data_IF_038600245887
#
_entry.id   IF_038600245887
#
_cell.length_a   1.000
_cell.length_b   1.000
_cell.length_c   1.000
_cell.angle_alpha   90.00
_cell.angle_beta   90.00
_cell.angle_gamma   90.00
#
_symmetry.space_group_name_H-M   'P 1'
#
loop_
_entity.id
_entity.type
_entity.pdbx_description
1 polymer ?
#
# COMPACT_ATOMS: atom_id res chain seq x y z
N UNK A 1 5.93 27.48 8.52
CA UNK A 1 6.15 27.46 7.35
C UNK A 1 8.08 28.02 7.02
N UNK A 2 8.32 26.71 7.02
CA UNK A 2 9.91 26.62 6.34
C UNK A 2 10.34 25.88 4.94
N UNK A 3 10.14 26.79 3.46
CA UNK A 3 10.80 26.40 2.45
C UNK A 3 12.30 25.77 2.67
N UNK A 4 12.01 24.75 1.85
CA UNK A 4 13.61 24.54 1.68
C UNK A 4 13.68 24.92 0.82
N UNK A 5 14.55 26.31 0.42
CA UNK A 5 15.12 26.84 -0.37
C UNK A 5 15.92 26.28 -1.61
N UNK A 6 15.43 25.74 -2.26
CA UNK A 6 16.78 25.65 -3.82
C UNK A 6 17.42 26.71 -4.42
N UNK A 7 18.78 26.48 -4.47
CA UNK A 7 19.67 27.46 -4.96
C UNK A 7 18.71 27.80 -5.78
N UNK A 8 18.86 29.26 -6.35
CA UNK A 8 18.10 30.12 -7.13
C UNK A 8 19.35 29.66 -8.26
N UNK A 9 19.14 29.14 -9.46
CA UNK A 9 19.94 28.61 -10.60
C UNK A 9 19.92 30.33 -11.47
N UNK A 10 20.67 31.37 -11.31
CA UNK A 10 20.94 32.36 -12.19
C UNK A 10 20.54 32.54 -13.59
N UNK A 11 19.66 33.41 -14.27
CA UNK A 11 19.31 33.51 -15.26
C UNK A 11 20.41 33.90 -16.32
N UNK A 12 20.65 33.16 -16.92
CA UNK A 12 21.49 33.51 -18.26
C UNK A 12 20.53 33.87 -19.05
N UNK A 13 20.84 35.20 -19.38
CA UNK A 13 20.70 36.53 -20.25
C UNK A 13 21.02 35.57 -21.60
N UNK A 14 20.04 35.25 -22.51
CA UNK A 14 20.70 34.90 -23.81
C UNK A 14 19.95 35.80 -25.09
N UNK A 15 20.58 36.35 -25.67
CA UNK A 15 20.40 37.71 -26.29
C UNK A 15 18.87 36.98 -27.58
N UNK A 16 18.51 38.18 -28.25
CA UNK A 16 17.50 38.59 -28.86
C UNK A 16 17.82 37.25 -29.94
N UNK A 17 16.40 35.99 -29.71
CA UNK A 17 16.33 35.04 -30.73
C UNK A 17 14.15 35.02 -30.05
N UNK A 18 13.57 35.02 -31.32
CA UNK A 18 11.99 34.52 -31.39
C UNK A 18 11.72 34.67 -29.89
N UNK A 19 10.33 34.88 -29.22
CA UNK A 19 9.90 34.26 -28.61
C UNK A 19 10.10 33.17 -27.92
N UNK A 20 10.89 33.00 -27.26
CA UNK A 20 10.90 31.93 -26.19
C UNK A 20 10.24 31.29 -24.99
N UNK A 21 8.90 30.27 -25.19
CA UNK A 21 8.28 29.72 -24.49
C UNK A 21 8.55 28.99 -23.02
N UNK A 22 8.33 30.43 -22.04
CA UNK A 22 9.28 29.75 -20.53
C UNK A 22 7.94 28.64 -20.54
N UNK A 23 8.50 27.85 -20.00
CA UNK A 23 7.42 26.73 -19.35
C UNK A 23 7.26 26.58 -17.90
N UNK A 24 7.99 27.30 -17.33
CA UNK A 24 8.11 27.53 -15.70
C UNK A 24 7.02 28.18 -14.84
N UNK A 25 6.23 28.87 -15.83
CA UNK A 25 4.70 29.28 -15.48
C UNK A 25 4.01 28.53 -15.59
N UNK A 26 3.38 27.31 -16.25
CA UNK A 26 2.96 26.12 -15.99
C UNK A 26 2.99 25.19 -14.97
N UNK A 27 4.34 25.10 -14.63
CA UNK A 27 4.53 23.84 -13.31
C UNK A 27 4.10 24.89 -12.22
N UNK A 28 4.50 26.33 -12.16
CA UNK A 28 4.04 27.09 -10.86
C UNK A 28 2.83 26.57 -10.60
N UNK A 29 2.27 27.37 -12.00
CA UNK A 29 0.31 27.12 -11.73
C UNK A 29 -0.15 26.30 -11.47
N UNK A 30 0.43 25.42 -11.75
CA UNK A 30 0.22 23.41 -11.55
C UNK A 30 0.34 23.53 -10.25
N UNK A 31 1.09 23.60 -9.31
CA UNK A 31 1.71 23.20 -7.88
C UNK A 31 0.30 24.40 -7.17
N UNK A 32 0.26 25.50 -7.43
CA UNK A 32 -0.30 26.43 -6.77
C UNK A 32 -2.02 26.26 -7.11
N UNK A 33 -2.18 25.23 -7.97
CA UNK A 33 -3.50 24.67 -7.61
C UNK A 33 -3.87 23.70 -6.44
N UNK A 34 -2.98 22.81 -6.82
CA UNK A 34 -2.81 21.67 -5.92
C UNK A 34 -3.00 22.75 -4.20
N UNK A 35 -1.83 23.65 -3.84
CA UNK A 35 -2.53 24.47 -2.79
C UNK A 35 -3.65 25.00 -2.53
N UNK A 36 -4.30 25.28 -3.57
CA UNK A 36 -5.40 26.20 -3.22
C UNK A 36 -6.17 25.35 -3.34
N UNK A 37 -6.33 23.84 -3.51
CA UNK A 37 -7.34 23.33 -3.52
C UNK A 37 -6.68 22.01 -1.88
N UNK A 38 -5.98 22.40 -1.07
CA UNK A 38 -5.66 21.78 -0.42
C UNK A 38 -4.97 20.25 -0.64
N UNK A 39 -4.24 19.91 -1.88
CA UNK A 39 -3.83 19.07 -2.12
C UNK A 39 -2.62 18.97 -2.09
N UNK A 40 -1.74 19.52 -1.93
CA UNK A 40 -0.41 19.65 -2.02
C UNK A 40 0.11 18.66 -0.25
N UNK A 41 0.95 18.07 -0.85
CA UNK A 41 1.90 17.06 -0.02
C UNK A 41 3.19 17.11 0.22
N UNK A 42 3.09 17.59 1.64
CA UNK A 42 4.51 17.97 2.32
C UNK A 42 5.18 16.63 2.16
N UNK A 43 6.81 16.32 2.29
CA UNK A 43 6.92 15.02 2.39
C UNK A 43 8.00 15.33 3.17
N UNK A 44 8.10 14.40 4.75
CA UNK A 44 8.63 14.40 6.13
C UNK A 44 10.13 13.90 6.28
N UNK A 45 11.53 14.85 6.27
CA UNK A 45 12.66 13.77 5.38
C UNK A 45 13.06 13.21 7.64
N UNK A 46 13.12 11.57 7.34
CA UNK A 46 13.14 10.46 8.04
C UNK A 46 14.17 9.92 8.49
N UNK A 47 15.19 9.79 8.71
CA UNK A 47 16.20 8.84 8.99
C UNK A 47 15.82 7.88 10.10
N UNK A 48 15.58 6.68 9.69
CA UNK A 48 15.25 5.29 10.27
C UNK A 48 15.80 5.36 11.59
N UNK A 49 16.14 4.61 12.64
CA UNK A 49 17.06 4.01 13.53
C UNK A 49 17.25 2.34 13.47
N UNK A 50 18.34 1.91 12.60
CA UNK A 50 18.00 0.06 12.90
C UNK A 50 17.85 -0.34 14.17
N UNK A 51 16.88 -1.21 14.75
CA UNK A 51 16.75 -1.86 16.15
C UNK A 51 15.97 -1.01 16.85
N UNK A 52 15.55 0.34 16.24
CA UNK A 52 15.00 1.55 17.65
C UNK A 52 13.21 1.18 16.89
N UNK A 53 12.54 0.62 16.21
CA UNK A 53 11.22 0.70 15.47
C UNK A 53 10.52 1.08 16.89
N UNK A 54 9.73 1.23 16.70
CA UNK A 54 8.88 3.02 15.46
C UNK A 54 9.60 4.45 15.74
N UNK A 55 10.86 4.69 16.32
CA UNK A 55 11.27 6.20 16.11
C UNK A 55 12.28 6.47 15.24
N UNK A 56 11.99 7.42 14.72
CA UNK A 56 13.19 7.89 13.78
C UNK A 56 13.34 9.65 13.81
N UNK A 57 14.55 9.76 13.68
CA UNK A 57 14.89 11.44 13.72
C UNK A 57 14.13 11.90 12.23
N UNK A 58 13.31 12.71 12.82
CA UNK A 58 12.47 13.75 11.80
C UNK A 58 13.87 15.12 11.47
N UNK A 59 14.50 15.39 10.53
CA UNK A 59 15.57 16.44 9.69
C UNK A 59 14.60 17.32 10.04
N UNK A 60 14.49 18.40 10.53
CA UNK A 60 13.51 19.47 10.37
C UNK A 60 14.25 20.47 10.27
N UNK A 61 13.42 22.15 9.48
CA UNK A 61 14.30 23.15 9.52
C UNK A 61 15.10 24.00 10.92
N UNK A 62 14.12 23.00 11.94
CA UNK A 62 14.80 23.55 13.52
C UNK A 62 15.67 22.58 13.92
N UNK A 63 16.66 22.14 13.15
CA UNK A 63 17.34 21.00 13.71
C UNK A 63 16.72 19.27 13.73
N UNK A 64 17.57 18.40 14.14
CA UNK A 64 16.99 16.39 14.08
C UNK A 64 16.18 16.80 15.42
N UNK A 65 15.10 15.56 15.47
CA UNK A 65 14.06 15.64 16.56
C UNK A 65 13.49 14.50 17.01
N UNK A 66 13.92 13.39 17.39
CA UNK A 66 13.57 12.20 17.63
C UNK A 66 11.95 12.02 17.44
N UNK A 67 11.20 11.39 16.79
CA UNK A 67 9.61 10.91 16.82
C UNK A 67 9.07 9.79 16.40
N UNK A 68 8.11 9.59 16.89
CA UNK A 68 7.35 8.00 16.92
C UNK A 68 6.52 8.35 15.75
N UNK A 69 6.92 7.05 14.92
CA UNK A 69 5.88 6.93 13.62
C UNK A 69 4.92 5.93 13.49
N UNK A 70 3.32 6.84 13.49
CA UNK A 70 2.32 6.25 13.74
C UNK A 70 1.83 5.57 12.35
N UNK A 71 2.47 5.35 11.00
CA UNK A 71 1.99 5.66 9.90
C UNK A 71 2.93 4.73 8.56
N UNK A 72 3.71 3.97 9.34
CA UNK A 72 4.36 3.11 8.58
C UNK A 72 3.68 2.06 8.06
N UNK A 73 4.25 1.76 6.69
CA UNK A 73 3.63 0.61 6.11
C UNK A 73 4.57 -0.53 5.93
N UNK A 74 5.40 -0.41 6.77
CA UNK A 74 5.92 -1.93 7.23
C UNK A 74 5.61 -2.46 9.13
N UNK A 75 4.14 -3.09 9.14
CA UNK A 75 3.52 -3.19 9.78
C UNK A 75 3.99 -4.15 10.67
N UNK A 76 5.16 -4.98 10.62
CA UNK A 76 5.46 -6.06 11.62
C UNK A 76 7.02 -5.58 11.62
N UNK A 77 7.35 -4.73 11.41
CA UNK A 77 8.91 -3.78 11.10
C UNK A 77 9.73 -5.06 10.84
N UNK A 78 9.28 -5.80 9.82
CA UNK A 78 10.50 -7.09 9.19
C UNK A 78 11.53 -5.94 8.54
N UNK A 79 11.87 -4.43 8.15
CA UNK A 79 12.56 -4.04 7.32
C UNK A 79 13.72 -4.01 8.27
N UNK A 80 13.44 -4.04 9.73
CA UNK A 80 14.65 -4.06 10.68
C UNK A 80 14.61 -5.03 11.61
N UNK A 81 14.00 -6.31 10.89
CA UNK A 81 14.26 -7.57 11.32
C UNK A 81 15.69 -8.62 11.41
N UNK A 82 16.49 -9.04 12.02
CA UNK A 82 18.06 -9.52 12.22
C UNK A 82 18.15 -10.03 11.21
N UNK A 83 17.22 -11.21 10.71
CA UNK A 83 17.18 -12.31 10.01
C UNK A 83 17.04 -11.53 8.07
N UNK A 84 16.33 -10.58 8.01
CA UNK A 84 16.03 -9.77 6.93
C UNK A 84 17.41 -8.82 6.72
N UNK A 85 17.52 -8.24 7.60
CA UNK A 85 19.02 -7.27 7.45
C UNK A 85 20.31 -8.15 7.18
N UNK A 86 20.42 -9.46 7.85
CA UNK A 86 21.68 -10.06 8.11
C UNK A 86 21.65 -10.81 6.23
N UNK A 87 20.27 -11.26 6.14
CA UNK A 87 20.38 -11.72 4.49
C UNK A 87 20.98 -10.52 3.69
N UNK A 88 20.13 -9.71 3.65
CA UNK A 88 20.58 -8.86 2.97
C UNK A 88 22.10 -8.38 2.94
N UNK A 89 22.40 -8.19 4.07
CA UNK A 89 24.19 -7.48 4.30
C UNK A 89 25.02 -8.39 3.62
N UNK A 90 24.44 -9.64 3.75
CA UNK A 90 25.11 -10.96 3.53
C UNK A 90 24.92 -11.20 1.81
N UNK A 91 24.05 -11.33 0.69
CA UNK A 91 23.89 -11.14 0.04
C UNK A 91 24.41 -9.74 -1.05
N UNK A 92 24.53 -8.91 -0.62
CA UNK A 92 24.91 -7.75 -0.68
C UNK A 92 26.62 -7.63 -0.73
N UNK A 93 27.04 -8.24 -0.03
CA UNK A 93 28.53 -9.06 -0.09
C UNK A 93 29.03 -9.83 -0.81
N UNK A 94 27.95 -10.88 -0.94
CA UNK A 94 28.78 -11.96 -2.19
C UNK A 94 28.01 -11.08 -3.87
N UNK A 95 26.84 -10.56 -3.72
CA UNK A 95 26.92 -10.38 -5.07
C UNK A 95 26.99 -8.52 -5.74
N UNK A 96 27.01 -7.93 -4.89
CA UNK A 96 27.13 -6.75 -4.82
C UNK A 96 25.89 -6.35 -4.86
N UNK A 97 25.65 -4.41 -4.66
CA UNK A 97 24.66 -3.77 -4.72
C UNK A 97 23.82 -3.78 -6.05
N UNK A 98 23.69 -3.81 -6.96
CA UNK A 98 23.16 -3.57 -8.57
C UNK A 98 22.23 -5.19 -8.76
N UNK A 99 21.12 -4.90 -9.89
CA UNK A 99 20.33 -5.69 -10.21
C UNK A 99 21.31 -6.77 -11.83
N UNK A 100 21.85 -5.57 -12.23
CA UNK A 100 22.94 -6.03 -13.86
C UNK A 100 21.74 -5.80 -15.03
N UNK A 101 21.01 -5.28 -14.70
CA UNK A 101 19.58 -5.30 -15.60
C UNK A 101 18.10 -5.53 -16.00
N UNK A 102 17.44 -5.13 -16.94
CA UNK A 102 16.41 -5.61 -17.19
C UNK A 102 16.23 -7.52 -17.03
N UNK A 103 15.10 -8.11 -16.99
CA UNK A 103 15.26 -9.31 -16.24
C UNK A 103 15.72 -10.57 -17.72
N UNK A 104 15.85 -9.99 -18.74
CA UNK A 104 16.09 -10.63 -19.96
C UNK A 104 17.66 -10.48 -20.70
N UNK A 105 18.14 -8.97 -20.02
CA UNK A 105 19.61 -8.05 -19.93
C UNK A 105 20.10 -8.88 -19.08
N UNK A 106 20.51 -10.03 -18.36
CA UNK A 106 21.37 -10.38 -17.39
C UNK A 106 20.40 -9.87 -15.97
N UNK A 107 19.89 -9.55 -15.77
CA UNK A 107 18.95 -9.07 -14.34
C UNK A 107 18.18 -10.15 -13.93
N UNK A 108 18.08 -11.53 -14.31
CA UNK A 108 17.54 -12.49 -13.55
C UNK A 108 18.25 -13.21 -12.78
N UNK A 109 18.58 -12.94 -11.50
CA UNK A 109 19.71 -13.63 -10.79
C UNK A 109 19.20 -14.61 -10.11
N UNK A 110 19.86 -15.58 -9.60
CA UNK A 110 19.15 -16.49 -8.54
C UNK A 110 18.43 -16.64 -7.58
N UNK A 111 18.59 -15.49 -6.62
CA UNK A 111 18.16 -15.13 -5.40
C UNK A 111 16.65 -14.55 -6.00
N UNK A 112 16.67 -13.89 -7.09
CA UNK A 112 15.01 -13.05 -7.53
C UNK A 112 14.16 -14.59 -7.96
N UNK A 113 14.97 -15.85 -8.23
CA UNK A 113 14.22 -16.92 -8.92
C UNK A 113 13.90 -17.95 -8.08
N UNK A 114 14.55 -17.67 -6.55
CA UNK A 114 14.48 -18.40 -5.65
C UNK A 114 13.25 -17.44 -4.65
N UNK A 115 13.34 -16.25 -4.78
CA UNK A 115 11.87 -15.40 -4.30
C UNK A 115 11.03 -15.90 -4.81
N UNK A 116 10.80 -15.54 -6.77
CA UNK A 116 9.46 -15.94 -7.04
C UNK A 116 9.20 -17.31 -6.71
N UNK A 117 10.14 -18.52 -6.57
CA UNK A 117 9.41 -20.00 -6.26
C UNK A 117 8.94 -19.72 -4.73
N UNK A 118 9.49 -19.00 -3.69
CA UNK A 118 9.28 -18.53 -2.28
C UNK A 118 7.56 -18.02 -2.34
N UNK A 119 7.39 -17.05 -3.23
CA UNK A 119 6.06 -16.29 -3.46
C UNK A 119 5.17 -17.85 -3.73
N UNK A 120 4.95 -18.04 -4.94
CA UNK A 120 4.27 -19.36 -5.54
C UNK A 120 4.05 -20.60 -4.33
N UNK A 121 4.69 -20.87 -3.39
CA UNK A 121 5.27 -21.64 -2.23
C UNK A 121 4.29 -21.01 -1.23
N UNK A 122 4.07 -19.87 -1.02
CA UNK A 122 3.44 -18.93 -0.14
C UNK A 122 1.46 -19.16 -0.17
N UNK A 123 1.41 -18.87 -1.50
CA UNK A 123 0.26 -18.83 -2.39
C UNK A 123 -0.41 -20.15 -3.00
N UNK A 124 0.49 -20.73 -2.66
CA UNK A 124 0.26 -22.53 -3.24
C UNK A 124 -0.25 -22.00 -4.46
N UNK A 125 0.37 -21.27 -5.87
CA UNK A 125 0.27 -21.23 -6.93
C UNK A 125 1.65 -21.62 -7.68
N UNK A 126 0.80 -22.49 -9.18
CA UNK A 126 2.08 -22.82 -10.05
C UNK A 126 3.71 -21.88 -9.89
N UNK A 127 3.29 -21.01 -10.26
CA UNK A 127 4.20 -19.66 -10.17
C UNK A 127 3.71 -18.59 -9.84
N UNK A 128 5.12 -17.46 -9.68
CA UNK A 128 4.69 -15.94 -9.17
C UNK A 128 5.26 -15.15 -10.21
N UNK A 129 5.73 -14.28 -9.83
CA UNK A 129 6.62 -13.08 -11.34
C UNK A 129 6.44 -11.68 -10.05
N UNK A 130 8.14 -11.40 -9.83
CA UNK A 130 8.28 -10.51 -8.90
C UNK A 130 8.77 -9.36 -9.46
N UNK A 131 8.19 -7.61 -9.28
CA UNK A 131 8.25 -6.24 -9.77
C UNK A 131 8.74 -5.70 -9.48
N UNK A 132 9.00 -4.50 -9.52
CA UNK A 132 9.95 -3.54 -9.16
C UNK A 132 9.10 -3.14 -7.45
N UNK A 133 8.24 -2.76 -7.99
CA UNK A 133 6.62 -2.03 -6.71
C UNK A 133 5.67 -2.96 -6.63
N UNK A 134 4.83 -2.91 -5.99
CA UNK A 134 3.14 -3.24 -5.55
C UNK A 134 2.51 -2.23 -6.85
N UNK A 135 2.73 -1.25 -7.02
CA UNK A 135 2.13 -0.34 -8.27
C UNK A 135 2.21 -1.13 -9.50
N UNK A 136 3.69 -1.45 -9.82
CA UNK A 136 4.01 -1.83 -11.01
C UNK A 136 3.04 -3.06 -11.49
N UNK A 137 3.05 -4.01 -10.67
CA UNK A 137 2.60 -5.59 -10.31
C UNK A 137 0.84 -5.16 -11.01
N UNK A 138 0.28 -4.37 -10.05
CA UNK A 138 -1.05 -4.17 -10.59
C UNK A 138 -1.46 -3.64 -11.62
N UNK A 139 -0.65 -2.43 -11.87
CA UNK A 139 -0.79 -1.77 -13.33
C UNK A 139 -0.49 -2.84 -14.42
N UNK A 140 0.51 -3.37 -14.64
CA UNK A 140 1.24 -3.51 -15.60
C UNK A 140 0.85 -5.08 -15.51
N UNK A 141 0.51 -6.31 -14.48
CA UNK A 141 -0.35 -7.68 -14.71
C UNK A 141 -1.66 -7.35 -14.66
N UNK A 142 -2.42 -6.01 -14.25
CA UNK A 142 -3.86 -5.91 -14.97
C UNK A 142 -4.56 -5.77 -16.39
N UNK A 143 -3.59 -4.69 -16.84
CA UNK A 143 -3.41 -4.12 -18.50
C UNK A 143 -3.23 -5.24 -19.40
N UNK A 144 -2.14 -6.47 -18.82
CA UNK A 144 -1.37 -7.47 -19.88
C UNK A 144 -2.50 -8.26 -19.87
N UNK A 145 -2.79 -9.00 -18.58
CA UNK A 145 -4.11 -9.94 -18.47
C UNK A 145 -5.08 -10.04 -19.35
N UNK A 146 -5.86 -8.52 -19.43
CA UNK A 146 -6.95 -8.00 -19.70
C UNK A 146 -7.06 -8.11 -20.77
N UNK A 147 -5.50 -7.32 -21.73
CA UNK A 147 -5.69 -7.21 -23.02
C UNK A 147 -5.63 -8.12 -23.90
N UNK A 148 -4.92 -9.52 -23.06
CA UNK A 148 -4.51 -10.46 -23.87
C UNK A 148 -5.93 -11.79 -23.97
N UNK A 149 -7.22 -11.36 -23.01
CA UNK A 149 -8.31 -12.05 -22.98
C UNK A 149 -9.08 -11.43 -24.46
N UNK A 150 -9.79 -11.65 -25.59
CA UNK A 150 -10.25 -11.30 -26.15
C UNK A 150 -11.78 -10.71 -25.80
N UNK A 151 -12.20 -9.79 -25.94
CA UNK A 151 -13.76 -9.00 -25.64
C UNK A 151 -13.66 -8.93 -24.23
N UNK A 152 -12.51 -8.52 -23.37
CA UNK A 152 -12.25 -8.83 -21.92
C UNK A 152 -13.22 -7.88 -21.33
N UNK A 153 -14.45 -8.11 -20.72
CA UNK A 153 -14.96 -7.30 -19.50
C UNK A 153 -13.99 -6.87 -18.36
N UNK A 154 -13.82 -6.01 -17.86
CA UNK A 154 -13.40 -5.89 -16.86
C UNK A 154 -14.22 -4.82 -15.37
N UNK A 155 -14.43 -6.00 -14.66
CA UNK A 155 -15.02 -5.26 -13.54
C UNK A 155 -14.24 -5.18 -12.51
N UNK A 156 -14.22 -3.53 -12.00
CA UNK A 156 -13.92 -3.03 -10.58
C UNK A 156 -14.03 -2.57 -9.88
N UNK A 157 -13.79 -2.87 -8.78
CA UNK A 157 -14.53 -1.97 -7.14
C UNK A 157 -14.09 -0.76 -7.28
N UNK A 158 -15.47 0.16 -6.89
CA UNK A 158 -15.34 1.80 -6.71
C UNK A 158 -13.88 1.96 -6.14
N UNK A 159 -13.64 1.17 -4.82
CA UNK A 159 -12.47 1.81 -4.17
C UNK A 159 -11.42 1.27 -4.35
N UNK A 160 -10.78 0.54 -5.21
CA UNK A 160 -9.40 -0.27 -5.55
C UNK A 160 -8.67 1.19 -6.07
N UNK A 161 -7.06 -0.08 -5.28
CA UNK A 161 -6.16 1.78 -5.64
C UNK A 161 -5.94 1.77 -6.64
N UNK A 162 -5.23 3.12 -6.69
CA UNK A 162 -4.79 3.73 -8.23
C UNK A 162 -4.17 2.94 -9.27
N UNK A 163 -3.09 2.08 -8.67
CA UNK A 163 -2.30 1.02 -9.44
C UNK A 163 -3.25 0.24 -9.96
N UNK A 164 -4.64 -0.30 -9.64
CA UNK A 164 -5.44 -1.13 -10.25
C UNK A 164 -6.25 -0.62 -11.45
N UNK A 165 -6.24 0.76 -11.08
CA UNK A 165 -7.28 1.81 -11.58
C UNK A 165 -6.39 2.05 -12.92
N UNK A 166 -4.89 2.16 -12.65
CA UNK A 166 -4.72 2.70 -13.95
C UNK A 166 -4.15 1.30 -14.90
N UNK A 167 -3.79 0.18 -14.37
CA UNK A 167 -4.09 -1.05 -15.12
C UNK A 167 -5.32 -1.32 -15.77
N UNK A 168 -6.31 -1.52 -15.42
CA UNK A 168 -7.37 -1.10 -15.83
C UNK A 168 -7.79 -0.36 -17.22
N UNK A 169 -6.76 0.87 -16.80
CA UNK A 169 -7.30 2.06 -17.84
C UNK A 169 -6.56 1.85 -18.77
N UNK A 170 -4.87 0.91 -18.99
CA UNK A 170 -4.08 0.46 -19.49
C UNK A 170 -4.47 -0.48 -20.14
N UNK A 171 -5.14 -1.55 -20.42
CA UNK A 171 -6.13 -2.77 -20.81
C UNK A 171 -6.46 -2.56 -22.00
N UNK A 172 -7.08 -1.34 -21.89
CA UNK A 172 -7.94 -0.76 -23.21
C UNK A 172 -9.52 -1.23 -22.87
N UNK A 173 -9.42 -2.21 -22.50
CA UNK A 173 -11.10 -3.05 -22.27
C UNK A 173 -12.00 -2.16 -21.58
N UNK A 174 -13.42 -2.80 -22.25
CA UNK A 174 -14.56 -2.56 -21.70
C UNK A 174 -14.44 -2.22 -19.94
N UNK A 175 -14.67 -1.53 -19.27
CA UNK A 175 -15.36 -1.81 -17.78
C UNK A 175 -16.47 -0.85 -16.93
N UNK A 176 -16.55 -2.07 -16.31
CA UNK A 176 -17.69 -1.47 -15.39
C UNK A 176 -16.99 -1.27 -14.01
N UNK A 177 -17.96 -0.25 -13.23
CA UNK A 177 -17.16 -0.24 -12.05
C UNK A 177 -18.68 -0.37 -10.75
N UNK A 178 -18.49 -1.72 -10.50
CA UNK A 178 -19.48 -1.66 -9.24
C UNK A 178 -19.12 -1.00 -8.07
N UNK A 179 -20.34 -1.09 -7.26
CA UNK A 179 -20.40 -0.43 -5.50
C UNK A 179 -19.65 -0.62 -4.46
N UNK A 180 -18.76 -0.08 -3.86
CA UNK A 180 -17.65 -1.08 -2.99
C UNK A 180 -18.38 -2.31 -2.28
N UNK A 181 -17.71 -3.11 -1.85
CA UNK A 181 -18.36 -4.29 -1.86
C UNK A 181 -19.51 -4.78 -1.92
N UNK A 182 -20.02 -4.55 -2.59
CA UNK A 182 -21.94 -4.53 -2.83
C UNK A 182 -21.95 -5.97 -4.11
N UNK A 183 -22.22 -6.77 -3.62
CA UNK A 183 -22.12 -8.38 -4.14
C UNK A 183 -23.44 -8.26 -5.12
N UNK A 184 -24.31 -7.76 -4.99
CA UNK A 184 -25.83 -7.72 -5.31
C UNK A 184 -25.60 -6.93 -6.52
N UNK A 185 -24.65 -5.69 -6.65
CA UNK A 185 -24.43 -4.70 -7.71
C UNK A 185 -23.66 -5.77 -8.58
N UNK A 186 -22.42 -6.48 -8.16
CA UNK A 186 -21.58 -7.29 -9.06
C UNK A 186 -21.97 -8.13 -9.48
N UNK A 187 -23.31 -8.93 -9.28
CA UNK A 187 -24.35 -10.18 -9.66
C UNK A 187 -25.02 -9.22 -11.28
N UNK A 188 -25.19 -8.11 -10.52
CA UNK A 188 -26.31 -7.51 -11.93
C UNK A 188 -25.63 -7.39 -12.92
N UNK A 189 -23.83 -6.61 -12.82
CA UNK A 189 -23.03 -6.66 -14.06
C UNK A 189 -22.65 -7.59 -14.57
N UNK A 190 -22.23 -8.61 -13.99
CA UNK A 190 -22.31 -9.90 -14.13
C UNK A 190 -23.00 -10.42 -15.09
N UNK A 191 -24.39 -10.74 -14.88
CA UNK A 191 -25.83 -11.33 -15.76
C UNK A 191 -25.92 -10.68 -16.56
N UNK A 192 -25.54 -8.85 -16.89
CA UNK A 192 -25.59 -8.14 -17.49
C UNK A 192 -24.75 -7.92 -18.80
N UNK A 193 -23.80 -8.88 -18.45
CA UNK A 193 -22.23 -9.31 -19.01
C UNK A 193 -22.47 -10.26 -20.82
N UNK A 194 -23.23 -11.15 -19.63
CA UNK A 194 -24.18 -12.75 -20.67
C UNK A 194 -23.05 -13.59 -19.88
N UNK A 195 -23.35 -14.86 -20.38
CA UNK A 195 -22.40 -16.05 -20.05
C UNK A 195 -21.47 -15.88 -20.96
N UNK A 196 -21.47 -16.03 -22.01
CA UNK A 196 -20.47 -16.16 -23.27
C UNK A 196 -19.43 -15.13 -23.10
N UNK A 197 -19.56 -13.93 -22.23
CA UNK A 197 -18.19 -12.93 -22.39
C UNK A 197 -16.88 -13.44 -21.76
N UNK A 198 -15.48 -13.13 -22.17
CA UNK A 198 -15.00 -12.92 -20.81
C UNK A 198 -14.73 -12.22 -20.17
N UNK A 199 -14.93 -12.46 -18.69
CA UNK A 199 -14.98 -11.16 -17.52
C UNK A 199 -13.39 -11.67 -16.70
N UNK A 200 -13.06 -10.29 -16.62
CA UNK A 200 -11.99 -9.96 -15.42
C UNK A 200 -12.72 -9.28 -14.14
N UNK A 201 -12.96 -9.92 -12.92
CA UNK A 201 -13.25 -8.99 -11.43
C UNK A 201 -12.31 -8.47 -10.73
N UNK A 202 -11.46 -7.59 -10.21
CA UNK A 202 -10.65 -6.92 -9.86
C UNK A 202 -11.06 -5.80 -8.70
N UNK A 203 -9.98 -6.46 -7.60
CA UNK A 203 -10.61 -6.07 -6.36
C UNK A 203 -9.54 -6.39 -5.04
N UNK A 204 -9.32 -5.80 -3.89
CA UNK A 204 -8.79 -5.58 -2.98
C UNK A 204 -9.26 -6.58 -1.63
N UNK A 205 -8.61 -7.24 -1.32
CA UNK A 205 -9.29 -8.71 -0.48
C UNK A 205 -9.32 -7.74 1.33
N UNK A 206 -8.44 -6.00 1.25
CA UNK A 206 -8.42 -5.72 2.54
C UNK A 206 -8.12 -4.36 2.08
N UNK A 207 -8.77 -3.51 2.16
CA UNK A 207 -8.87 -1.77 1.21
C UNK A 207 -8.00 -1.09 2.86
N UNK A 208 -6.98 -0.45 1.75
CA UNK A 208 -6.53 0.32 2.82
C UNK A 208 -6.70 1.50 2.85
N UNK A 209 -7.55 2.29 2.90
CA UNK A 209 -8.37 3.72 3.61
C UNK A 209 -8.99 3.43 4.57
N UNK A 210 -10.36 2.33 4.65
CA UNK A 210 -11.34 2.61 5.42
C UNK A 210 -11.13 0.85 6.18
N UNK A 211 -10.27 0.00 5.65
CA UNK A 211 -9.45 -1.18 6.53
C UNK A 211 -10.77 -2.01 6.69
N UNK A 212 -11.43 -2.18 5.82
CA UNK A 212 -12.63 -3.11 5.74
C UNK A 212 -11.98 -3.93 5.11
N UNK A 213 -12.64 -5.39 4.48
CA UNK A 213 -12.28 -6.63 3.99
C UNK A 213 -13.59 -6.83 3.18
N UNK A 214 -13.21 -7.17 1.75
CA UNK A 214 -14.05 -7.71 0.91
C UNK A 214 -14.90 -8.73 1.39
N UNK A 215 -16.25 -9.40 0.70
CA UNK A 215 -16.96 -10.50 1.15
C UNK A 215 -16.16 -11.24 -0.33
N UNK A 216 -14.92 -11.57 0.19
CA UNK A 216 -14.41 -12.53 -0.48
C UNK A 216 -15.13 -13.89 -1.39
N UNK A 217 -15.39 -14.57 -0.31
CA UNK A 217 -16.50 -16.22 -0.59
C UNK A 217 -17.22 -16.10 -1.76
N UNK A 218 -18.53 -14.75 -1.32
CA UNK A 218 -19.16 -14.58 -2.11
C UNK A 218 -18.76 -13.32 -3.75
N UNK A 219 -17.68 -13.50 -3.75
CA UNK A 219 -17.25 -12.67 -4.88
C UNK A 219 -16.60 -13.90 -5.61
N UNK A 220 -16.01 -14.97 -4.36
CA UNK A 220 -15.98 -16.39 -5.70
C UNK A 220 -16.76 -17.33 -6.08
N UNK A 221 -17.82 -17.08 -5.02
CA UNK A 221 -18.85 -17.79 -5.83
C UNK A 221 -19.95 -17.34 -6.98
N UNK A 222 -19.67 -15.94 -6.95
CA UNK A 222 -20.28 -15.26 -8.18
C UNK A 222 -19.03 -15.19 -9.52
N UNK A 223 -18.23 -15.23 -9.41
CA UNK A 223 -16.53 -15.77 -10.05
C UNK A 223 -16.93 -17.40 -10.99
N UNK A 224 -17.28 -17.97 -10.16
CA UNK A 224 -17.14 -19.37 -10.18
C UNK A 224 -19.08 -19.73 -11.08
N UNK A 225 -20.24 -19.14 -10.46
CA UNK A 225 -21.37 -19.05 -11.47
C UNK A 225 -21.18 -18.45 -12.54
N UNK A 226 -20.32 -17.29 -12.90
CA UNK A 226 -20.40 -16.69 -14.12
C UNK A 226 -19.41 -16.57 -14.98
N UNK A 227 -18.78 -17.56 -14.91
CA UNK A 227 -17.46 -18.15 -15.59
C UNK A 227 -16.91 -16.68 -15.43
N UNK A 228 -16.08 -15.94 -14.93
CA UNK A 228 -15.47 -15.21 -14.84
C UNK A 228 -13.71 -15.03 -13.57
N UNK A 229 -12.93 -14.95 -14.29
CA UNK A 229 -11.76 -14.27 -13.78
C UNK A 229 -11.39 -13.60 -12.62
N UNK A 230 -10.47 -13.65 -11.61
CA UNK A 230 -10.53 -12.97 -10.17
C UNK A 230 -9.20 -12.56 -10.32
N UNK A 231 -8.98 -11.34 -9.79
CA UNK A 231 -7.61 -10.52 -9.69
C UNK A 231 -7.56 -9.94 -8.75
N UNK A 232 -7.64 -10.72 -7.73
CA UNK A 232 -7.17 -10.13 -5.63
C UNK A 232 -6.33 -9.64 -5.24
N UNK A 233 -5.92 -8.39 -5.09
CA UNK A 233 -5.00 -7.48 -4.39
C UNK A 233 -5.41 -7.77 -2.87
N UNK A 234 -4.07 -8.56 -2.35
CA UNK A 234 -3.62 -8.89 -0.93
C UNK A 234 -2.33 -7.95 -0.21
N UNK A 235 -1.82 -6.77 -1.23
CA UNK A 235 -1.32 -5.88 -0.69
C UNK A 235 -1.09 -5.80 1.31
N UNK A 236 -2.24 -5.08 1.21
CA UNK A 236 -2.41 -4.76 3.11
C UNK A 236 -2.84 -6.12 4.05
N UNK A 237 -2.58 -7.52 3.27
CA UNK A 237 -3.00 -8.50 4.25
C UNK A 237 -2.08 -9.68 3.73
N UNK A 238 -0.95 -9.49 2.72
CA UNK A 238 -0.04 -10.45 2.44
C UNK A 238 1.22 -10.31 4.25
N UNK A 239 1.73 -11.50 4.80
CA UNK A 239 2.60 -11.25 6.13
C UNK A 239 1.72 -11.00 7.38
N UNK A 240 0.15 -10.75 7.21
CA UNK A 240 -0.56 -9.77 8.18
C UNK A 240 -1.68 -11.23 8.53
N UNK A 241 -2.10 -11.14 7.81
CA UNK A 241 -3.70 -12.50 8.11
C UNK A 241 -2.90 -14.19 7.72
N UNK A 242 -3.74 -14.74 7.99
CA UNK A 242 -3.83 -16.72 7.54
C UNK A 242 -2.65 -16.85 8.54
N UNK A 243 -2.49 -18.27 8.38
CA UNK A 243 -1.38 -19.26 9.33
C UNK A 243 -0.03 -19.31 8.46
N UNK A 244 0.05 -19.04 7.50
CA UNK A 244 1.70 -19.00 6.74
C UNK A 244 1.53 -17.19 6.58
N UNK A 245 0.62 -16.62 6.67
CA UNK A 245 0.77 -14.78 6.22
C UNK A 245 0.71 -14.87 4.53
N UNK A 246 -0.18 -15.62 3.85
CA UNK A 246 -0.49 -15.59 2.71
C UNK A 246 -1.62 -14.49 2.53
N UNK A 247 -2.61 -14.11 3.47
CA UNK A 247 -3.56 -12.98 3.33
C UNK A 247 -4.84 -13.57 3.52
N UNK A 248 -5.53 -12.82 3.32
CA UNK A 248 -7.15 -13.03 3.46
C UNK A 248 -7.86 -13.63 3.07
N UNK A 249 -6.92 -14.24 1.55
CA UNK A 249 -7.45 -15.64 1.22
C UNK A 249 -6.82 -16.89 1.45
N UNK A 250 -5.97 -16.79 2.44
CA UNK A 250 -5.85 -17.66 3.16
C UNK A 250 -6.22 -17.94 4.34
N UNK A 251 -6.54 -17.12 5.10
CA UNK A 251 -7.51 -16.73 5.99
C UNK A 251 -8.99 -17.45 5.85
N UNK A 252 -9.57 -17.08 4.69
CA UNK A 252 -10.63 -17.40 4.28
C UNK A 252 -11.19 -18.77 3.92
N UNK A 253 -9.43 -19.39 3.33
CA UNK A 253 -9.85 -21.27 2.87
C UNK A 253 -10.31 -20.83 1.32
N UNK A 254 -9.65 -19.74 0.51
CA UNK A 254 -10.38 -18.89 -0.84
C UNK A 254 -9.36 -19.03 -1.80
N UNK A 255 -7.96 -19.55 -1.44
CA UNK A 255 -6.85 -19.26 -2.02
C UNK A 255 -6.92 -19.83 -3.86
N UNK A 256 -7.41 -21.27 -3.22
CA UNK A 256 -7.51 -22.18 -4.54
C UNK A 256 -8.60 -21.30 -5.86
N UNK A 257 -9.85 -20.56 -5.33
CA UNK A 257 -10.62 -20.22 -6.09
C UNK A 257 -10.08 -19.08 -6.63
N UNK A 258 -9.21 -18.06 -6.53
CA UNK A 258 -8.78 -16.99 -6.74
C UNK A 258 -7.58 -17.18 -7.59
N UNK A 259 -8.18 -16.67 -8.85
CA UNK A 259 -6.98 -17.10 -10.30
C UNK A 259 -6.08 -16.07 -10.43
N UNK A 260 -5.49 -14.88 -9.58
CA UNK A 260 -4.39 -14.31 -9.69
C UNK A 260 -4.41 -13.82 -8.78
N UNK A 261 -3.82 -13.45 -7.86
CA UNK A 261 -2.53 -12.82 -6.19
C UNK A 261 -1.83 -12.02 -6.63
N UNK A 262 -2.29 -10.86 -5.84
CA UNK A 262 -1.10 -9.78 -6.17
C UNK A 262 -1.01 -9.41 -4.77
N UNK A 263 0.17 -9.35 -4.46
CA UNK A 263 0.81 -8.84 -3.40
C UNK A 263 2.04 -7.94 -3.11
N UNK A 264 2.41 -7.25 -1.99
CA UNK A 264 4.05 -6.69 -2.14
C UNK A 264 4.78 -6.92 -0.73
N UNK A 265 6.29 -6.84 -1.15
CA UNK A 265 7.22 -7.13 -0.53
C UNK A 265 7.28 -5.77 0.32
N UNK A 266 6.64 -4.78 0.36
CA UNK A 266 7.34 -3.44 0.79
C UNK A 266 6.72 -3.05 1.92
N UNK A 267 5.48 -3.80 2.43
CA UNK A 267 4.66 -3.40 3.69
C UNK A 267 4.96 -4.49 4.83
N UNK A 268 4.33 -5.39 4.96
CA UNK A 268 4.80 -6.27 6.03
C UNK A 268 6.15 -7.41 5.96
N UNK A 269 6.47 -7.30 4.60
CA UNK A 269 7.76 -7.63 4.56
C UNK A 269 8.67 -7.13 4.77
N UNK A 270 8.37 -5.91 4.82
CA UNK A 270 9.63 -4.62 5.04
C UNK A 270 10.62 -4.44 4.06
N UNK A 271 10.12 -4.68 2.72
CA UNK A 271 11.27 -4.68 2.08
C UNK A 271 11.00 -3.92 0.64
N UNK A 272 11.45 -4.27 -0.84
CA UNK A 272 10.56 -3.42 -1.55
C UNK A 272 10.63 -4.42 -3.05
N UNK A 273 9.79 -4.12 -3.90
CA UNK A 273 9.32 -5.04 -5.07
C UNK A 273 7.48 -5.02 -4.88
N UNK A 274 6.81 -5.93 -5.70
CA UNK A 274 5.46 -6.32 -5.44
C UNK A 274 5.60 -7.57 -6.14
N UNK A 275 4.39 -8.59 -6.78
CA UNK A 275 4.36 -9.48 -7.44
C UNK A 275 3.12 -10.00 -7.72
N UNK A 276 2.62 -10.94 -9.04
CA UNK A 276 1.80 -11.43 -8.97
C UNK A 276 2.23 -13.37 -8.96
N UNK A 277 1.40 -13.89 -8.50
CA UNK A 277 1.00 -15.22 -8.24
C UNK A 277 -0.12 -15.83 -8.85
N UNK A 278 -0.26 -16.86 -10.12
CA UNK A 278 -1.03 -17.45 -10.43
C UNK A 278 -1.03 -19.08 -10.88
N UNK A 279 -1.30 -18.96 -12.20
CA UNK A 279 -1.30 -20.15 -13.17
C UNK A 279 0.11 -20.37 -14.07
N UNK A 280 0.83 -21.19 -14.23
CA UNK A 280 2.37 -21.13 -14.82
C UNK A 280 2.10 -20.66 -16.63
N UNK A 281 0.86 -20.64 -17.24
CA UNK A 281 0.55 -20.28 -18.71
C UNK A 281 0.68 -18.32 -18.18
N UNK A 282 -0.46 -18.52 -17.46
CA UNK A 282 -1.04 -16.98 -17.10
C UNK A 282 0.20 -16.29 -16.93
N UNK A 283 1.43 -16.65 -16.11
CA UNK A 283 2.08 -15.82 -15.27
C UNK A 283 3.78 -15.55 -16.60
N UNK A 284 3.69 -16.82 -17.34
CA UNK A 284 4.23 -16.65 -18.27
C UNK A 284 3.79 -15.97 -19.55
N UNK A 285 3.23 -15.83 -19.83
CA UNK A 285 1.88 -14.54 -20.79
C UNK A 285 2.69 -12.81 -20.30
N UNK A 286 2.15 -13.13 -18.90
CA UNK A 286 2.60 -11.89 -18.71
C UNK A 286 3.90 -11.56 -18.29
N UNK A 287 4.89 -12.60 -18.21
CA UNK A 287 6.45 -12.50 -18.27
C UNK A 287 6.59 -11.90 -19.58
N UNK A 288 6.12 -12.52 -20.58
CA UNK A 288 6.26 -12.52 -22.44
C UNK A 288 6.12 -11.28 -23.05
N UNK A 289 4.85 -10.69 -22.20
CA UNK A 289 4.46 -9.19 -23.41
C UNK A 289 4.07 -7.84 -22.46
N UNK A 290 4.45 -8.16 -20.99
CA UNK A 290 4.17 -7.27 -20.29
C UNK A 290 5.38 -6.06 -20.48
N UNK A 291 4.94 -4.72 -21.40
CA UNK A 291 5.88 -3.84 -21.34
C UNK A 291 7.13 -3.35 -20.15
N UNK A 292 5.88 -3.19 -19.45
CA UNK A 292 6.32 -2.74 -17.70
C UNK A 292 7.19 -3.47 -16.64
N UNK A 293 7.07 -5.00 -16.97
CA UNK A 293 7.75 -5.88 -16.62
C UNK A 293 9.39 -5.96 -17.50
N UNK A 294 9.36 -6.27 -18.59
CA UNK A 294 10.01 -6.52 -19.91
C UNK A 294 11.25 -5.54 -19.88
N UNK A 295 10.97 -4.01 -20.20
CA UNK A 295 12.30 -3.36 -19.97
C UNK A 295 11.86 -2.73 -18.68
N UNK A 296 12.00 -2.64 -17.49
CA UNK A 296 12.37 -2.63 -16.09
C UNK A 296 13.13 -3.42 -15.67
N UNK A 297 14.20 -2.60 -14.87
CA UNK A 297 15.58 -3.20 -14.17
C UNK A 297 14.70 -3.99 -13.01
N UNK A 298 15.58 -5.42 -12.86
CA UNK A 298 15.22 -6.26 -11.79
C UNK A 298 15.90 -5.27 -10.70
N UNK A 299 14.99 -6.27 -9.65
CA UNK A 299 15.32 -5.95 -8.41
C UNK A 299 16.90 -6.76 -7.99
N UNK A 300 17.61 -5.85 -7.03
CA UNK A 300 18.88 -6.51 -6.75
C UNK A 300 18.60 -8.11 -6.16
N UNK A 301 20.08 -8.61 -5.89
CA UNK A 301 19.94 -9.72 -4.94
C UNK A 301 19.77 -9.57 -4.11
N UNK A 302 20.14 -8.34 -2.91
CA UNK A 302 20.31 -8.27 -1.84
C UNK A 302 18.70 -7.93 -1.34
N UNK A 303 18.42 -7.07 -2.29
CA UNK A 303 16.57 -7.27 -2.04
C UNK A 303 15.52 -8.76 -1.66
N UNK A 304 15.90 -9.27 -2.78
CA UNK A 304 15.48 -11.06 -3.25
C UNK A 304 15.95 -11.09 -2.21
N UNK A 305 17.24 -12.14 -1.35
CA UNK A 305 17.62 -12.35 -0.12
C UNK A 305 16.67 -12.07 1.20
N UNK A 306 16.80 -10.33 1.08
CA UNK A 306 15.94 -9.85 2.41
C UNK A 306 14.41 -10.36 2.05
N UNK A 307 13.93 -10.28 1.45
CA UNK A 307 12.37 -10.40 0.96
C UNK A 307 12.24 -11.90 1.18
N UNK A 308 13.24 -12.84 0.71
CA UNK A 308 13.10 -14.31 0.83
C UNK A 308 13.05 -14.85 2.19
N UNK A 309 14.02 -14.11 2.99
CA UNK A 309 14.25 -14.27 4.52
C UNK A 309 12.76 -13.80 5.10
N UNK A 310 12.24 -12.54 4.65
CA UNK A 310 10.93 -12.00 5.47
C UNK A 310 9.95 -13.30 5.19
N UNK A 311 9.64 -13.43 4.48
CA UNK A 311 8.68 -14.27 3.59
C UNK A 311 8.68 -15.77 4.42
N UNK A 312 10.02 -16.36 4.58
CA UNK A 312 10.61 -17.68 5.34
C UNK A 312 10.22 -17.70 6.46
N UNK A 313 10.57 -16.74 7.25
CA UNK A 313 10.53 -16.25 8.73
C UNK A 313 8.77 -16.43 9.08
N UNK A 314 7.81 -15.21 8.30
CA UNK A 314 6.66 -15.38 8.78
C UNK A 314 5.92 -16.32 8.35
N UNK A 315 5.91 -17.23 7.37
CA UNK A 315 5.30 -18.43 7.53
C UNK A 315 5.53 -19.56 8.26
N UNK A 316 6.71 -18.90 9.10
CA UNK A 316 6.73 -20.13 10.53
C UNK A 316 6.16 -19.28 11.62
N UNK A 317 6.91 -18.09 11.74
CA UNK A 317 6.37 -17.46 13.06
C UNK A 317 4.96 -16.97 12.86
N UNK A 318 4.17 -16.40 14.27
CA UNK A 318 3.35 -16.16 14.35
C UNK A 318 3.03 -14.98 15.37
N UNK A 319 4.32 -14.93 16.13
CA UNK A 319 4.20 -13.83 16.94
C UNK A 319 4.53 -12.68 16.36
N UNK A 320 4.92 -11.82 15.34
CA UNK A 320 4.95 -10.52 15.45
C UNK A 320 2.99 -10.49 14.76
N UNK A 321 2.50 -11.29 13.92
CA UNK A 321 1.12 -11.17 13.56
C UNK A 321 0.28 -10.58 14.86
N UNK A 322 0.69 -12.38 15.98
CA UNK A 322 -0.43 -11.82 17.14
C UNK A 322 -0.30 -10.71 18.13
N UNK A 323 0.83 -10.08 18.24
CA UNK A 323 1.44 -9.14 18.83
C UNK A 323 0.75 -7.86 18.17
N UNK A 324 1.00 -7.90 16.75
CA UNK A 324 0.30 -6.57 16.00
C UNK A 324 -1.39 -6.81 15.79
N UNK A 325 -1.55 -7.43 15.90
CA UNK A 325 -3.65 -7.36 16.13
C UNK A 325 -3.65 -7.03 17.21
N UNK A 326 -2.99 -7.70 18.05
CA UNK A 326 -3.50 -7.17 19.87
C UNK A 326 -3.39 -5.66 19.52
N UNK A 327 -1.76 -4.96 19.42
CA UNK A 327 -1.56 -3.24 18.91
C UNK A 327 -3.00 -2.70 18.95
N UNK A 328 -3.39 -3.28 17.57
CA UNK A 328 -4.27 -2.75 17.13
C UNK A 328 -5.63 -2.51 17.48
N UNK A 329 -6.20 -3.95 18.03
CA UNK A 329 -7.35 -4.00 18.87
C UNK A 329 -7.11 -2.63 19.90
N UNK A 330 -6.08 -2.47 20.85
CA UNK A 330 -5.85 -1.99 22.10
C UNK A 330 -5.61 -0.39 21.99
N UNK A 331 -5.05 -0.14 20.79
CA UNK A 331 -5.48 1.26 19.76
C UNK A 331 -6.64 1.48 19.42
N UNK A 332 -7.70 0.79 18.77
CA UNK A 332 -9.19 1.10 18.68
C UNK A 332 -9.67 0.97 19.89
N UNK A 333 -9.56 0.43 20.73
CA UNK A 333 -9.98 0.48 21.90
C UNK A 333 -9.77 1.79 23.15
N UNK A 334 -8.30 1.83 22.82
CA UNK A 334 -8.20 2.91 23.70
C UNK A 334 -9.03 4.64 23.28
N UNK A 335 -8.44 4.72 21.88
CA UNK A 335 -9.03 5.96 21.04
C UNK A 335 -10.18 5.92 20.89
N UNK A 336 -11.12 5.23 20.82
CA UNK A 336 -13.10 4.69 21.17
C UNK A 336 -13.31 5.47 22.20
N UNK A 337 -12.81 5.03 23.43
CA UNK A 337 -12.79 4.94 24.99
C UNK A 337 -12.70 6.78 25.22
N UNK A 338 -11.78 7.07 24.43
CA UNK A 338 -10.96 8.80 24.77
C UNK A 338 -12.51 8.97 24.00
N UNK A 339 -13.40 9.19 23.05
CA UNK A 339 -14.04 9.63 22.56
C UNK A 339 -13.79 10.42 20.87
N UNK A 340 -12.63 9.80 20.83
CA UNK A 340 -12.42 10.03 19.44
C UNK A 340 -12.78 9.57 18.24
N UNK A 341 -13.22 9.83 16.97
CA UNK A 341 -13.72 9.12 15.56
C UNK A 341 -13.50 8.09 15.30
N UNK A 342 -12.96 7.40 15.60
CA UNK A 342 -12.55 6.16 15.39
C UNK A 342 -13.63 5.73 14.06
N UNK A 343 -13.14 5.38 12.97
CA UNK A 343 -14.28 4.69 12.03
C UNK A 343 -14.05 2.77 12.23
N UNK A 344 -15.30 2.70 11.81
CA UNK A 344 -15.35 0.94 11.91
C UNK A 344 -13.91 0.59 11.32
N UNK A 345 -13.70 -0.35 11.36
CA UNK A 345 -12.46 -1.44 10.73
C UNK A 345 -12.24 -2.72 11.60
N UNK A 346 -12.11 -3.84 10.72
CA UNK A 346 -12.55 -5.14 11.05
C UNK A 346 -10.79 -5.62 11.12
N UNK A 347 -9.75 -4.33 10.65
CA UNK A 347 -8.59 -5.09 10.16
C UNK A 347 -7.60 -4.30 11.07
N UNK A 348 -6.05 -4.36 10.81
CA UNK A 348 -4.91 -3.29 11.55
C UNK A 348 -4.88 -1.53 11.42
N UNK A 349 -5.71 -1.22 10.61
CA UNK A 349 -5.68 -0.28 9.89
C UNK A 349 -6.92 0.79 10.96
N UNK A 350 -6.05 1.37 11.48
CA UNK A 350 -7.29 2.36 12.69
C UNK A 350 -7.22 4.12 11.93
N UNK A 351 -8.53 4.26 11.20
CA UNK A 351 -8.67 5.22 10.43
C UNK A 351 -9.11 6.15 11.69
N UNK A 352 -9.13 7.62 11.95
CA UNK A 352 -9.64 8.54 12.85
C UNK A 352 -10.07 9.55 11.83
N UNK A 353 -11.42 9.65 11.92
CA UNK A 353 -12.13 10.40 11.24
C UNK A 353 -11.83 12.27 11.83
N UNK A 354 -11.50 13.00 10.46
CA UNK A 354 -11.19 14.51 11.03
C UNK A 354 -12.41 15.23 10.32
N UNK A 355 -12.77 14.66 9.17
CA UNK A 355 -13.95 15.54 7.81
C UNK A 355 -13.48 16.84 7.40
N UNK A 356 -12.22 17.77 7.27
CA UNK A 356 -11.86 18.93 7.19
C UNK A 356 -10.52 18.51 6.69
N UNK A 357 -10.32 18.78 5.29
CA UNK A 357 -8.69 18.96 4.47
C UNK A 357 -7.80 19.87 5.70
N UNK A 358 -8.49 20.85 6.15
CA UNK A 358 -7.40 21.89 6.50
C UNK A 358 -7.28 21.22 7.90
N UNK A 359 -8.29 21.29 8.61
CA UNK A 359 -7.76 20.26 9.97
C UNK A 359 -7.20 19.64 9.90
N UNK A 360 -6.97 18.22 9.70
CA UNK A 360 -6.79 16.95 9.29
C UNK A 360 -5.50 17.99 8.83
N UNK A 361 -4.84 18.51 7.72
CA UNK A 361 -3.25 18.73 7.67
C UNK A 361 -3.03 19.31 8.80
N UNK A 362 -3.93 20.10 9.37
CA UNK A 362 -3.39 20.79 10.71
C UNK A 362 -2.96 20.25 12.00
N UNK A 363 -3.64 18.70 12.12
CA UNK A 363 -3.82 17.93 13.02
C UNK A 363 -2.18 16.96 12.79
N UNK A 364 -2.26 16.87 11.57
CA UNK A 364 -0.87 16.27 11.05
C UNK A 364 0.22 16.75 11.63
N UNK A 365 0.38 18.15 11.13
CA UNK A 365 1.25 18.98 11.66
C UNK A 365 1.49 18.85 13.16
N UNK A 366 0.92 19.51 14.29
CA UNK A 366 0.68 19.76 15.35
C UNK A 366 1.05 18.59 16.38
N UNK A 367 0.50 16.77 15.71
CA UNK A 367 1.42 16.32 16.40
C UNK A 367 2.94 15.81 16.00
N UNK A 368 3.48 16.21 14.79
CA UNK A 368 4.84 16.15 14.24
C UNK A 368 5.29 17.22 14.98
N UNK A 369 4.97 18.03 15.18
CA UNK A 369 5.69 19.78 15.76
C UNK A 369 5.70 19.39 17.19
N UNK A 370 4.78 19.80 18.23
CA UNK A 370 4.66 19.77 19.26
C UNK A 370 4.30 18.19 19.95
N UNK A 371 4.13 17.04 19.49
CA UNK A 371 3.93 16.05 20.22
C UNK A 371 5.47 14.59 19.64
N UNK A 372 6.11 15.29 18.85
CA UNK A 372 6.80 14.03 18.50
C UNK A 372 6.48 12.85 17.37
N UNK A 373 4.98 13.08 17.49
CA UNK A 373 4.31 11.63 16.46
C UNK A 373 3.59 12.35 14.65
N UNK A 374 4.52 10.92 14.38
CA UNK A 374 4.17 11.27 12.77
C UNK A 374 3.14 10.38 12.19
N UNK A 375 1.91 11.10 12.15
CA UNK A 375 0.94 10.57 11.12
C UNK A 375 0.76 11.38 10.06
N UNK A 376 0.60 10.49 8.72
CA UNK A 376 -0.08 11.65 7.76
C UNK A 376 -1.44 11.41 7.58
N UNK A 377 -1.82 12.93 7.19
CA UNK A 377 -3.03 13.42 6.87
C UNK A 377 -3.64 12.58 5.70
N UNK A 378 -4.37 11.80 5.28
CA UNK A 378 -5.24 11.21 4.56
C UNK A 378 -5.85 12.32 3.81
N UNK A 379 -6.13 12.94 2.90
CA UNK A 379 -7.63 13.98 2.19
C UNK A 379 -7.81 13.54 0.42
N UNK A 380 -8.65 14.15 0.25
CA UNK A 380 -8.65 13.60 -1.36
C UNK A 380 -7.48 14.33 -2.40
N UNK A 381 -7.45 13.15 -3.46
CA UNK A 381 -8.28 12.81 -3.62
C UNK A 381 -8.19 10.94 -2.85
N UNK A 382 -7.84 10.80 -2.23
CA UNK A 382 -7.22 9.41 -1.61
C UNK A 382 -8.78 9.06 -0.82
N UNK A 383 -9.31 10.32 -0.30
CA UNK A 383 -10.33 9.58 0.46
C UNK A 383 -11.50 10.60 -0.63
N UNK A 384 -12.80 10.68 0.10
CA UNK A 384 -13.54 11.68 -0.78
C UNK A 384 -13.57 12.38 0.40
N UNK A 385 -13.90 13.69 -0.14
CA UNK A 385 -14.48 14.76 0.53
C UNK A 385 -15.50 15.05 1.61
N UNK A 386 -15.08 15.49 3.08
CA UNK A 386 -15.69 15.22 4.30
C UNK A 386 -15.26 13.75 4.46
N UNK A 387 -14.31 13.26 4.75
CA UNK A 387 -13.77 11.73 4.84
C UNK A 387 -12.36 11.63 5.28
N UNK A 388 -11.99 13.03 5.24
CA UNK A 388 -10.43 13.07 5.98
C UNK A 388 -10.04 12.26 7.23
N UNK A 389 -8.90 12.48 7.49
CA UNK A 389 -9.02 11.12 8.42
C UNK A 389 -7.21 10.99 8.72
N UNK A 390 -7.03 10.72 9.87
CA UNK A 390 -5.55 10.38 9.99
C UNK A 390 -5.78 8.63 10.21
N UNK A 391 -4.82 8.10 9.30
CA UNK A 391 -4.82 6.83 9.03
C UNK A 391 -3.32 6.63 10.16
N UNK A 392 -3.87 5.80 11.16
CA UNK A 392 -2.72 5.07 11.89
C UNK A 392 -2.95 3.42 11.42
N UNK A 393 -1.27 3.29 12.28
CA UNK A 393 -1.11 2.01 11.62
C UNK A 393 -0.03 1.38 12.95
N UNK A 394 -0.34 0.62 13.69
CA UNK A 394 0.27 -0.23 14.78
C UNK A 394 1.14 -0.98 14.30
N UNK A 395 2.44 -1.12 14.85
CA UNK A 395 3.10 -2.18 14.60
C UNK A 395 3.60 -3.25 16.48
N UNK A 396 3.99 -4.35 16.22
CA UNK A 396 4.33 -5.10 17.68
C UNK A 396 5.18 -4.08 18.55
N UNK A 397 5.62 -2.78 17.91
CA UNK A 397 6.68 -2.27 18.56
C UNK A 397 6.33 -1.13 19.47
N UNK A 398 4.78 -0.95 19.24
CA UNK A 398 3.88 0.28 19.64
C UNK A 398 3.65 0.04 21.17
N UNK A 399 3.97 -0.03 22.16
CA UNK A 399 3.84 -0.36 23.64
C UNK A 399 3.00 0.56 23.93
N UNK A 400 2.46 0.39 25.73
CA UNK A 400 1.59 1.15 26.17
C UNK A 400 1.75 2.58 26.16
N UNK A 401 3.10 2.61 26.87
CA UNK A 401 3.07 4.34 27.13
C UNK A 401 3.43 4.96 25.74
N UNK A 402 3.78 4.34 24.49
CA UNK A 402 3.60 4.57 23.10
C UNK A 402 1.90 5.03 22.71
N UNK A 403 1.27 4.19 23.10
CA UNK A 403 -0.58 4.49 23.34
C UNK A 403 -1.09 5.56 24.15
N UNK A 404 -0.93 5.45 25.20
CA UNK A 404 -0.98 6.36 26.11
C UNK A 404 -0.79 8.10 25.77
N UNK A 405 0.54 8.41 25.26
CA UNK A 405 1.06 9.42 24.42
C UNK A 405 0.46 9.66 23.57
N UNK A 406 0.09 8.81 22.46
CA UNK A 406 -0.74 8.86 21.16
C UNK A 406 -2.17 9.74 21.59
N UNK A 407 -3.00 8.47 22.71
CA UNK A 407 -4.15 9.66 22.77
C UNK A 407 -4.08 10.86 23.02
N UNK A 408 -3.40 10.56 24.23
CA UNK A 408 -2.95 12.34 25.15
C UNK A 408 -2.72 13.61 24.02
N UNK A 409 -2.21 13.16 23.45
CA UNK A 409 -1.68 13.94 22.38
C UNK A 409 -3.00 14.31 20.66
N UNK A 410 -3.41 13.46 20.70
CA UNK A 410 -4.67 13.38 19.95
C UNK A 410 -5.91 14.39 20.63
N UNK A 411 -5.90 13.93 21.85
CA UNK A 411 -7.02 14.68 22.68
C UNK A 411 -6.92 16.16 22.75
N UNK A 412 -5.32 16.68 22.85
CA UNK A 412 -4.81 17.97 22.96
C UNK A 412 -5.03 18.49 21.44
N UNK A 413 -4.69 18.11 20.44
CA UNK A 413 -4.84 18.75 18.89
C UNK A 413 -6.54 18.63 18.55
N UNK A 414 -7.18 17.80 19.21
CA UNK A 414 -8.62 17.83 18.93
C UNK A 414 -9.29 19.02 19.52
N UNK A 415 -9.01 19.62 20.97
CA UNK A 415 -9.29 20.52 21.72
C UNK A 415 -9.54 22.15 20.75
N UNK A 416 -7.54 21.80 20.66
CA UNK A 416 -7.14 23.13 20.05
C UNK A 416 -7.59 23.33 18.77
N UNK A 417 -8.02 22.38 17.60
CA UNK A 417 -8.51 22.55 16.73
C UNK A 417 -10.15 22.65 16.35
N UNK A 418 -10.88 22.28 17.86
CA UNK A 418 -12.47 22.68 17.84
C UNK A 418 -13.17 21.01 17.21
N UNK A 419 -12.25 20.24 16.85
CA UNK A 419 -12.81 19.26 16.95
C UNK A 419 -13.87 18.36 17.34
N UNK A 420 -14.75 17.69 17.09
CA UNK A 420 -16.02 17.34 17.77
C UNK A 420 -15.39 15.21 18.02
N UNK A 421 -15.67 15.26 19.48
CA UNK A 421 -15.38 13.71 20.28
C UNK A 421 -17.00 13.43 20.16
N UNK A 422 -16.97 11.88 19.56
CA UNK A 422 -18.21 10.91 19.69
C UNK A 422 -18.40 10.69 21.50
N UNK A 423 -19.76 10.73 21.55
CA UNK A 423 -19.76 10.22 23.14
C UNK A 423 -19.52 8.79 23.24
N UNK A 424 -18.73 9.17 24.79
CA UNK A 424 -18.26 8.17 25.28
C UNK A 424 -18.90 7.18 25.54
N UNK A 425 -19.01 5.42 25.49
CA UNK A 425 -19.51 4.48 25.58
C UNK A 425 -19.56 4.38 26.50
N UNK A 426 -20.85 4.30 27.23
CA UNK A 426 -21.03 4.02 28.49
C UNK A 426 -20.38 2.64 28.84
N UNK A 427 -19.70 2.50 30.11
CA UNK A 427 -18.94 1.50 30.72
C UNK A 427 -20.05 0.54 31.45
N UNK A 428 -20.80 -0.77 30.34
CA UNK A 428 -21.64 -1.41 30.72
C UNK A 428 -20.91 -2.78 31.40
#
# INVERSE_FOLDING_TARGET
MAHVALPRLRSRTIGQRGRVISYEPFFAAAVDRLREEQRYRVFVDLERIAGRFPYAIWRSSSGPREVVIWCSNDYLAMGQHPKVVGAMVAAAARFGAGAGGTRNIAGTNHSLVELELEIADLHRKEAALVFTSGYMSNQTGIATIAKHIPDCLVLSDALNHNSMIEGVRQSGCEKRIWRHNDVDHLEQLLRAAGAERPKLIVFETLYSMDGDIAPLLRICDLAEQYGAMTYADEVHAVGMYGRRGAGIAERDGAMDRIDVLQGTLAKAFGCVGGYIAGANSLIDAVRSHAPGFIFTTALPPAICAAATAAIRHLKQSHSERAQHQDRAARVKATLTLAGLPVMPSDTHIVPVLVGDALKCKAASDRLLTEHGIYIQSINYPTVPRGLERLRITPSPYHDDALLDALCSALLDVWERLGLALNDRPTRS
#
